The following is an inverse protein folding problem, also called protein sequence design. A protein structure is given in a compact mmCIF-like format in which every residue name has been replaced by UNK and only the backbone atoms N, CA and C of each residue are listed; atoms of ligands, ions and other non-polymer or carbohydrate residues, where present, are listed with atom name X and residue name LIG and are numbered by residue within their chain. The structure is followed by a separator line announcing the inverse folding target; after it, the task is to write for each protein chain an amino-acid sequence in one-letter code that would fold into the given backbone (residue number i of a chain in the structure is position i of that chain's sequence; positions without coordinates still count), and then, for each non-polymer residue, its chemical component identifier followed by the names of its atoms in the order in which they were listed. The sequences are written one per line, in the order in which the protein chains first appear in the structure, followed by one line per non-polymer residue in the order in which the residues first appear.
data_IF_210627595674
#
_entry.id   IF_210627595674
#
_cell.length_a   1.000
_cell.length_b   1.000
_cell.length_c   1.000
_cell.angle_alpha   90.00
_cell.angle_beta   90.00
_cell.angle_gamma   90.00
#
_symmetry.space_group_name_H-M   'P 1'
#
loop_
_entity.id
_entity.type
_entity.pdbx_description
1 polymer ?
#
# COMPACT_ATOMS: atom_id res chain seq x y z
N UNK A 1 -4.52 10.75 61.41
CA UNK A 1 -3.32 10.95 60.84
C UNK A 1 -2.66 9.61 60.85
N UNK A 2 -2.41 8.37 61.39
CA UNK A 2 -2.09 7.52 61.55
C UNK A 2 -2.79 6.37 60.44
N UNK A 3 -4.03 6.48 59.82
CA UNK A 3 -4.58 6.02 59.35
C UNK A 3 -4.69 6.54 58.17
N UNK A 4 -3.96 7.60 57.57
CA UNK A 4 -3.60 7.92 55.91
C UNK A 4 -2.62 7.62 55.25
N UNK A 5 -1.13 7.20 55.93
CA UNK A 5 -0.28 6.76 55.22
C UNK A 5 -0.21 5.42 54.48
N UNK A 6 -1.27 4.70 54.54
CA UNK A 6 -1.03 2.93 53.86
C UNK A 6 -1.64 3.45 52.50
N UNK A 7 -2.56 4.79 52.70
CA UNK A 7 -3.36 4.53 51.26
C UNK A 7 -2.11 5.23 50.20
N UNK A 8 -1.39 5.94 50.62
CA UNK A 8 -0.39 6.63 49.51
C UNK A 8 0.62 5.77 48.66
N UNK A 9 0.70 4.46 49.37
CA UNK A 9 1.30 3.40 49.07
C UNK A 9 0.92 2.53 47.81
N UNK A 10 -0.37 2.24 47.14
CA UNK A 10 -1.25 1.62 46.35
C UNK A 10 -1.80 1.95 45.34
N UNK A 11 -0.45 2.79 45.06
CA UNK A 11 -0.47 3.38 43.46
C UNK A 11 0.16 2.93 42.06
N UNK A 12 1.52 2.13 42.56
CA UNK A 12 2.06 1.18 41.36
C UNK A 12 2.19 0.50 41.13
N UNK A 13 0.63 0.36 39.75
CA UNK A 13 0.48 -0.39 39.03
C UNK A 13 1.75 -0.22 37.66
N UNK A 14 2.23 -1.38 37.77
CA UNK A 14 3.37 -1.63 37.03
C UNK A 14 2.46 -2.25 35.63
N UNK A 15 3.22 -1.03 34.53
CA UNK A 15 2.36 -1.19 33.41
C UNK A 15 2.86 -2.43 32.14
N UNK A 16 3.69 -3.11 32.97
CA UNK A 16 4.23 -4.54 32.37
C UNK A 16 3.24 -5.37 32.22
N UNK A 17 2.21 -5.38 32.33
CA UNK A 17 1.17 -6.31 31.96
C UNK A 17 0.05 -6.09 30.88
N UNK A 18 0.55 -5.05 29.74
CA UNK A 18 -0.44 -5.15 28.68
C UNK A 18 0.41 -5.91 27.74
N UNK A 19 -0.94 -6.94 27.75
CA UNK A 19 -0.47 -8.14 26.71
C UNK A 19 -0.84 -7.38 25.29
N UNK A 20 0.07 -7.45 24.88
CA UNK A 20 0.29 -6.93 23.15
C UNK A 20 0.13 -8.72 22.39
N UNK A 21 -1.21 -8.79 21.74
CA UNK A 21 -1.47 -9.94 20.69
C UNK A 21 -1.61 -11.02 21.43
N UNK A 22 -2.13 -11.37 22.83
CA UNK A 22 -2.14 -12.54 23.37
C UNK A 22 -3.39 -13.36 22.54
N UNK A 23 -4.62 -12.63 22.42
CA UNK A 23 -5.44 -13.27 21.82
C UNK A 23 -4.84 -14.19 20.08
N UNK A 24 -3.83 -13.76 20.10
CA UNK A 24 -3.33 -14.68 18.65
C UNK A 24 -2.93 -16.28 19.25
N UNK A 25 -1.73 -15.75 20.26
CA UNK A 25 -1.07 -16.98 21.14
C UNK A 25 -2.44 -18.28 21.61
N UNK A 26 -3.46 -17.67 22.22
CA UNK A 26 -4.54 -18.40 22.54
C UNK A 26 -5.19 -19.35 21.58
N UNK A 27 -5.24 -18.42 20.67
CA UNK A 27 -5.75 -19.70 18.87
C UNK A 27 -5.49 -20.41 18.96
N UNK A 28 -3.77 -20.49 18.29
CA UNK A 28 -3.17 -21.48 18.43
C UNK A 28 -2.73 -22.42 19.62
N UNK A 29 -3.04 -22.23 20.72
CA UNK A 29 -2.90 -23.25 21.54
C UNK A 29 -4.11 -23.89 21.69
N UNK A 30 -5.09 -23.75 21.41
CA UNK A 30 -6.29 -24.57 21.52
C UNK A 30 -6.75 -25.51 20.54
N UNK A 31 -5.37 -25.65 19.36
CA UNK A 31 -5.42 -26.50 18.95
C UNK A 31 -5.85 -26.96 17.62
N UNK A 32 -6.67 -25.46 16.99
CA UNK A 32 -7.08 -24.99 15.55
C UNK A 32 -6.35 -23.82 14.63
N UNK A 33 -5.47 -25.64 14.04
CA UNK A 33 -4.63 -24.68 13.26
C UNK A 33 -5.44 -24.65 11.99
N UNK A 34 -6.82 -23.90 11.79
CA UNK A 34 -7.40 -23.23 11.00
C UNK A 34 -6.55 -22.33 10.38
N UNK A 35 -6.05 -22.76 9.50
CA UNK A 35 -5.63 -21.92 8.30
C UNK A 35 -6.89 -21.12 7.64
N UNK A 36 -7.22 -20.67 8.76
CA UNK A 36 -8.33 -19.08 8.29
C UNK A 36 -8.24 -18.83 6.83
N UNK A 37 -8.94 -18.97 6.18
CA UNK A 37 -9.13 -19.00 4.35
C UNK A 37 -9.26 -17.65 4.90
N UNK A 38 -8.14 -16.53 5.00
CA UNK A 38 -8.85 -15.06 5.04
C UNK A 38 -8.64 -14.84 3.87
N UNK A 39 -9.97 -14.52 3.20
CA UNK A 39 -9.97 -13.81 1.95
C UNK A 39 -8.44 -13.22 1.89
N UNK A 40 -8.12 -13.33 0.63
CA UNK A 40 -7.01 -12.02 0.46
C UNK A 40 -7.37 -10.94 0.20
N UNK A 41 -7.20 -9.90 0.27
CA UNK A 41 -7.63 -8.83 0.74
C UNK A 41 -7.06 -8.35 -0.52
N UNK A 42 -8.27 -7.82 -1.57
CA UNK A 42 -7.45 -7.43 -2.77
C UNK A 42 -7.84 -6.07 -2.86
N UNK A 43 -7.27 -5.39 -2.79
CA UNK A 43 -7.47 -3.76 -2.98
C UNK A 43 -8.14 -3.04 -4.01
N UNK A 44 -9.36 -2.42 -3.68
CA UNK A 44 -9.96 -1.70 -4.62
C UNK A 44 -9.84 -0.34 -5.39
N UNK A 45 -9.63 -0.27 -6.84
CA UNK A 45 -9.52 0.71 -7.09
C UNK A 45 -10.42 2.04 -6.71
N UNK A 46 -9.90 3.24 -6.55
CA UNK A 46 -10.66 4.28 -5.71
C UNK A 46 -10.66 5.37 -6.33
N UNK A 47 -11.16 6.60 -6.63
CA UNK A 47 -10.87 7.76 -7.47
C UNK A 47 -9.97 8.46 -6.78
N UNK A 48 -9.20 9.38 -7.93
CA UNK A 48 -7.90 9.93 -7.47
C UNK A 48 -6.48 8.63 -7.78
N UNK A 49 -6.93 7.50 -7.57
CA UNK A 49 -6.13 6.70 -7.63
C UNK A 49 -5.16 6.86 -8.63
N UNK A 50 -3.97 6.41 -9.07
CA UNK A 50 -3.13 6.77 -10.19
C UNK A 50 -2.63 5.25 -10.30
N UNK A 51 -2.93 4.86 -11.72
CA UNK A 51 -2.33 3.88 -12.46
C UNK A 51 -1.72 3.56 -13.66
N UNK A 52 -0.72 2.72 -13.59
CA UNK A 52 0.06 2.05 -14.63
C UNK A 52 -0.52 1.51 -15.06
N UNK A 53 -0.19 1.42 -16.94
CA UNK A 53 -1.96 0.29 -17.56
C UNK A 53 -0.44 0.00 -18.95
N UNK A 54 -0.16 -1.25 -18.58
CA UNK A 54 0.55 -2.10 -19.65
C UNK A 54 -0.14 -3.19 -20.88
N UNK A 55 -0.14 -2.87 -21.51
CA UNK A 55 -0.67 -3.52 -22.83
C UNK A 55 0.37 -4.45 -23.59
N UNK A 56 0.69 -5.95 -23.85
CA UNK A 56 1.56 -6.31 -24.30
C UNK A 56 0.72 -7.71 -24.92
N UNK A 57 1.48 -7.46 -26.52
CA UNK A 57 0.79 -8.24 -27.03
C UNK A 57 2.00 -9.31 -28.12
N UNK A 58 2.67 -10.82 -27.48
CA UNK A 58 3.59 -11.50 -28.15
C UNK A 58 3.83 -11.21 -28.86
N UNK A 59 2.79 -11.50 -30.06
CA UNK A 59 3.27 -12.04 -31.73
C UNK A 59 2.55 -10.66 -32.26
N UNK A 60 2.34 -9.71 -32.20
CA UNK A 60 2.57 -8.37 -32.17
C UNK A 60 2.62 -7.08 -31.85
N UNK A 61 4.11 -7.46 -31.29
CA UNK A 61 3.92 -6.07 -30.48
C UNK A 61 3.84 -4.75 -30.65
N UNK A 62 3.65 -4.56 -32.36
CA UNK A 62 3.39 -3.23 -32.32
C UNK A 62 2.35 -2.66 -32.65
N UNK A 63 0.83 -3.33 -32.38
CA UNK A 63 -0.37 -3.12 -32.14
C UNK A 63 -0.36 -2.46 -30.77
N UNK A 64 0.62 -3.29 -29.80
CA UNK A 64 0.71 -2.40 -28.35
C UNK A 64 0.98 -1.07 -28.41
N UNK A 65 1.85 -0.71 -29.40
CA UNK A 65 2.91 0.80 -29.12
C UNK A 65 1.82 1.84 -28.59
N UNK A 66 0.20 1.97 -29.35
CA UNK A 66 -0.60 2.98 -29.14
C UNK A 66 -1.17 3.10 -27.77
N UNK A 67 -1.23 1.76 -27.18
CA UNK A 67 -1.59 1.85 -25.71
C UNK A 67 -0.62 2.05 -24.63
N UNK A 68 0.48 2.12 -25.19
CA UNK A 68 2.20 2.20 -23.72
C UNK A 68 2.16 3.51 -24.39
N UNK A 69 1.82 4.95 -23.93
CA UNK A 69 2.26 5.87 -24.11
C UNK A 69 3.48 5.97 -22.98
N UNK A 70 4.23 7.06 -23.91
CA UNK A 70 5.54 6.98 -22.40
C UNK A 70 5.02 8.61 -22.57
N UNK A 71 5.76 9.29 -21.63
CA UNK A 71 5.71 10.88 -21.41
C UNK A 71 7.18 11.04 -20.79
N UNK A 72 8.16 11.81 -21.00
CA UNK A 72 9.23 12.57 -21.21
C UNK A 72 8.98 13.63 -19.83
N UNK A 73 9.32 13.31 -18.85
CA UNK A 73 8.95 14.20 -17.45
C UNK A 73 10.54 14.97 -17.43
N UNK A 74 10.03 16.29 -17.36
CA UNK A 74 11.24 17.35 -17.60
C UNK A 74 12.08 17.00 -16.46
N UNK A 75 11.51 17.61 -14.95
CA UNK A 75 12.33 17.41 -14.07
C UNK A 75 11.59 16.62 -12.60
N UNK A 76 12.78 15.70 -12.03
CA UNK A 76 13.09 15.14 -11.25
C UNK A 76 13.61 16.24 -10.29
N UNK A 77 12.99 16.93 -9.46
CA UNK A 77 13.89 18.27 -8.41
C UNK A 77 14.41 17.64 -7.77
N UNK A 78 14.68 16.36 -7.20
CA UNK A 78 15.62 15.93 -6.26
C UNK A 78 16.69 15.45 -6.06
N UNK A 79 16.81 15.36 -7.66
CA UNK A 79 18.73 14.59 -7.98
C UNK A 79 18.91 15.69 -9.01
N UNK A 80 19.90 17.01 -8.85
CA UNK A 80 21.03 17.57 -9.87
C UNK A 80 21.17 16.95 -11.22
N UNK A 81 20.19 15.41 -11.42
CA UNK A 81 20.99 14.71 -12.78
C UNK A 81 19.72 15.01 -13.81
N UNK A 82 19.72 15.73 -14.44
CA UNK A 82 18.79 15.52 -16.03
C UNK A 82 18.88 14.13 -16.85
N UNK A 83 17.85 13.31 -15.99
CA UNK A 83 17.94 12.16 -16.53
C UNK A 83 16.62 12.12 -17.52
N UNK A 84 16.69 12.21 -18.63
CA UNK A 84 15.46 12.11 -19.29
C UNK A 84 14.99 10.81 -19.99
N UNK A 85 14.40 10.22 -19.02
CA UNK A 85 14.09 8.28 -18.94
C UNK A 85 12.44 8.54 -19.39
N UNK A 86 12.34 7.89 -20.25
CA UNK A 86 10.87 7.79 -20.73
C UNK A 86 10.35 7.09 -19.97
N UNK A 87 8.93 7.70 -19.29
CA UNK A 87 8.02 6.73 -18.42
C UNK A 87 7.19 7.02 -18.45
N UNK A 88 5.97 5.58 -18.61
CA UNK A 88 4.69 5.00 -19.18
C UNK A 88 3.98 6.41 -18.68
N UNK A 89 3.18 6.79 -19.11
CA UNK A 89 2.12 6.99 -18.80
C UNK A 89 1.11 6.84 -17.83
N UNK A 90 0.98 7.52 -16.91
CA UNK A 90 0.26 7.31 -16.12
C UNK A 90 -1.28 8.09 -15.74
N UNK A 91 -2.31 7.09 -15.73
CA UNK A 91 -3.58 7.37 -15.79
C UNK A 91 -4.42 7.82 -13.94
N UNK A 92 -4.57 8.79 -14.46
CA UNK A 92 -5.38 9.12 -12.63
C UNK A 92 -7.40 8.90 -12.57
N UNK A 93 -7.69 8.51 -11.93
CA UNK A 93 -8.71 7.89 -11.88
C UNK A 93 -10.03 9.00 -11.41
N UNK A 94 -10.78 9.35 -12.46
CA UNK A 94 -11.56 10.53 -12.10
C UNK A 94 -12.58 10.06 -10.71
N UNK A 95 -13.40 11.66 -9.91
CA UNK A 95 -14.46 11.45 -9.65
C UNK A 95 -15.15 10.13 -9.87
N UNK A 96 -15.67 9.82 -10.60
CA UNK A 96 -16.70 8.78 -11.00
C UNK A 96 -16.20 7.41 -10.89
N UNK A 97 -15.03 7.48 -11.05
CA UNK A 97 -14.05 6.29 -11.31
C UNK A 97 -13.78 5.81 -12.90
N UNK A 98 -13.62 6.76 -13.18
CA UNK A 98 -13.17 6.40 -15.28
C UNK A 98 -11.93 6.84 -15.09
N UNK A 99 -11.42 6.25 -15.89
CA UNK A 99 -10.12 6.84 -17.04
C UNK A 99 -10.62 6.92 -18.38
N UNK A 100 -9.60 7.74 -18.99
CA UNK A 100 -9.45 7.86 -20.41
C UNK A 100 -8.21 7.28 -20.71
N UNK A 101 -8.11 6.01 -21.62
CA UNK A 101 -7.91 4.97 -21.90
C UNK A 101 -7.73 5.18 -23.42
N UNK A 102 -6.05 5.32 -23.93
CA UNK A 102 -6.22 5.29 -25.57
C UNK A 102 -6.95 4.80 -26.44
N UNK A 103 -7.48 4.87 -27.46
CA UNK A 103 -7.85 4.34 -28.67
C UNK A 103 -9.62 3.78 -27.92
N UNK A 104 -9.85 2.93 -26.81
CA UNK A 104 -10.84 2.91 -26.34
C UNK A 104 -11.84 4.09 -25.77
N UNK A 105 -11.24 5.08 -25.07
CA UNK A 105 -11.53 6.45 -24.29
C UNK A 105 -12.29 6.10 -23.28
N UNK A 106 -12.96 6.17 -22.77
CA UNK A 106 -13.44 6.19 -20.78
C UNK A 106 -14.39 4.94 -21.03
N UNK A 107 -13.39 4.76 -19.80
CA UNK A 107 -13.32 2.90 -18.77
C UNK A 107 -13.69 3.58 -17.39
N UNK A 108 -15.03 2.89 -17.31
CA UNK A 108 -15.35 2.96 -16.15
C UNK A 108 -14.34 1.39 -14.68
N UNK A 109 -13.73 1.80 -14.23
CA UNK A 109 -12.80 1.00 -13.09
C UNK A 109 -12.74 1.17 -11.86
N UNK A 110 -13.77 2.29 -11.02
CA UNK A 110 -14.00 2.74 -10.19
C UNK A 110 -14.66 1.13 -9.18
N UNK A 111 -13.88 0.63 -8.32
CA UNK A 111 -14.59 -0.03 -7.29
C UNK A 111 -14.40 -1.32 -7.49
N UNK A 112 -13.77 -1.64 -8.95
CA UNK A 112 -12.87 -3.30 -9.05
C UNK A 112 -11.71 -2.91 -8.68
N UNK A 113 -11.68 -4.44 -8.50
CA UNK A 113 -10.02 -5.23 -8.04
C UNK A 113 -9.30 -4.93 -9.15
N UNK A 114 -8.09 -5.16 -9.29
CA UNK A 114 -7.30 -5.18 -10.05
C UNK A 114 -7.20 -6.09 -11.33
N UNK A 115 -7.44 -7.67 -10.48
CA UNK A 115 -7.80 -8.23 -11.85
C UNK A 115 -9.29 -7.91 -12.42
N UNK A 116 -10.14 -7.52 -12.04
CA UNK A 116 -11.84 -7.58 -12.38
C UNK A 116 -11.16 -6.03 -13.55
N UNK A 117 -10.51 -5.23 -13.49
CA UNK A 117 -9.51 -3.75 -13.88
C UNK A 117 -9.29 -4.62 -15.37
N UNK A 118 -8.25 -5.37 -15.43
CA UNK A 118 -7.30 -6.18 -16.24
C UNK A 118 -8.24 -6.53 -16.92
N UNK A 119 -9.19 -7.52 -16.81
CA UNK A 119 -10.01 -8.52 -17.42
C UNK A 119 -11.01 -7.05 -18.19
N UNK A 120 -11.80 -6.44 -17.62
CA UNK A 120 -12.63 -5.62 -18.57
C UNK A 120 -11.77 -4.51 -19.53
N UNK A 121 -10.26 -4.50 -19.48
CA UNK A 121 -9.73 -3.77 -20.21
C UNK A 121 -9.48 -4.53 -21.27
N UNK A 122 -8.99 -5.71 -21.26
CA UNK A 122 -8.50 -7.15 -21.90
C UNK A 122 -9.78 -7.30 -22.96
N UNK A 123 -10.98 -7.62 -22.46
CA UNK A 123 -12.05 -7.58 -23.07
C UNK A 123 -12.38 -6.44 -24.16
N UNK A 124 -12.19 -4.92 -23.95
CA UNK A 124 -12.77 -4.03 -24.72
C UNK A 124 -11.30 -4.05 -25.76
N UNK A 125 -10.25 -4.48 -26.01
CA UNK A 125 -9.35 -4.54 -26.48
C UNK A 125 -8.83 -5.63 -27.41
N UNK A 126 -9.69 -6.64 -26.41
CA UNK A 126 -9.79 -8.02 -27.59
C UNK A 126 -10.42 -7.50 -29.43
N UNK A 127 -11.17 -7.00 -29.58
CA UNK A 127 -11.58 -6.33 -31.23
C UNK A 127 -10.37 -6.09 -31.99
N UNK A 128 -9.64 -5.82 -31.59
CA UNK A 128 -8.87 -4.60 -31.99
C UNK A 128 -6.95 -5.14 -31.99
N UNK A 129 -7.15 -6.75 -31.46
CA UNK A 129 -6.00 -7.76 -31.77
C UNK A 129 -6.41 -9.29 -31.77
N UNK A 130 -5.64 -9.96 -32.92
CA UNK A 130 -5.92 -11.23 -33.36
C UNK A 130 -6.06 -12.13 -32.27
N UNK A 131 -4.85 -11.62 -31.57
CA UNK A 131 -4.71 -12.60 -29.95
C UNK A 131 -5.15 -12.08 -28.62
N UNK A 132 -5.24 -12.87 -27.40
CA UNK A 132 -5.64 -12.11 -26.42
C UNK A 132 -4.56 -11.30 -25.59
N UNK A 133 -4.67 -10.31 -25.61
CA UNK A 133 -3.51 -9.06 -25.01
C UNK A 133 -3.11 -9.18 -23.88
N UNK A 134 -2.58 -9.49 -23.39
CA UNK A 134 -1.76 -9.41 -21.73
C UNK A 134 -1.70 -8.01 -21.52
N UNK A 135 -3.06 -7.68 -20.62
CA UNK A 135 -3.00 -6.06 -19.72
C UNK A 135 -2.81 -6.24 -18.33
N UNK A 136 -1.96 -5.59 -18.02
CA UNK A 136 -1.33 -5.45 -16.59
C UNK A 136 -1.49 -4.19 -15.77
N UNK A 137 -2.28 -4.13 -14.49
CA UNK A 137 -2.85 -3.12 -13.72
C UNK A 137 -1.98 -2.93 -13.03
N UNK A 138 -1.53 -1.57 -13.06
CA UNK A 138 -0.18 -1.60 -11.17
C UNK A 138 -0.63 0.22 -10.73
N UNK A 139 -0.95 -0.01 -9.55
CA UNK A 139 -1.21 1.11 -8.78
C UNK A 139 0.26 1.86 -8.29
N UNK A 140 0.05 2.88 -8.56
CA UNK A 140 1.44 3.91 -8.45
C UNK A 140 1.64 4.58 -7.13
N UNK A 141 0.44 5.15 -6.75
CA UNK A 141 0.33 5.82 -5.56
C UNK A 141 -0.05 5.34 -4.06
N UNK A 142 0.06 3.76 -4.13
CA UNK A 142 -0.18 3.20 -2.68
C UNK A 142 0.24 3.78 -1.65
N UNK A 143 0.03 4.23 -1.05
CA UNK A 143 0.33 5.40 0.66
C UNK A 143 -0.14 4.52 2.32
N UNK A 144 0.34 4.31 2.84
CA UNK A 144 0.45 4.32 4.22
C UNK A 144 0.16 5.47 5.11
N UNK A 145 -0.01 5.74 5.96
CA UNK A 145 -0.06 6.73 7.08
C UNK A 145 -0.01 5.96 8.52
N UNK A 146 1.02 6.31 8.78
CA UNK A 146 1.52 5.48 10.37
C UNK A 146 1.30 6.77 11.16
N UNK A 147 0.42 6.85 12.30
CA UNK A 147 0.36 7.77 13.54
C UNK A 147 0.28 7.10 14.67
N UNK A 148 0.92 7.83 15.89
CA UNK A 148 1.10 7.30 17.40
C UNK A 148 2.63 7.41 17.66
N UNK A 149 2.98 7.43 19.06
CA UNK A 149 3.83 7.18 19.41
C UNK A 149 5.47 6.07 18.76
N UNK A 150 5.32 6.82 17.60
CA UNK A 150 6.56 5.90 16.48
C UNK A 150 7.63 7.27 16.12
N UNK A 151 9.17 6.91 15.85
CA UNK A 151 9.79 7.06 15.85
C UNK A 151 9.76 8.16 14.49
N UNK A 152 9.30 7.73 13.44
CA UNK A 152 8.52 8.86 12.17
C UNK A 152 7.37 8.51 12.30
N UNK A 153 6.28 9.60 12.65
CA UNK A 153 5.08 9.10 12.54
C UNK A 153 4.65 9.98 10.65
N UNK A 154 4.25 9.12 9.60
CA UNK A 154 4.27 9.79 8.33
C UNK A 154 3.44 9.34 7.84
N UNK A 155 3.40 9.46 6.69
CA UNK A 155 2.98 9.05 5.36
C UNK A 155 4.25 8.39 4.46
N UNK A 156 4.17 7.06 3.97
CA UNK A 156 5.00 6.19 3.48
C UNK A 156 4.63 5.86 2.22
N UNK A 157 5.02 5.91 1.08
CA UNK A 157 4.91 5.31 -0.01
C UNK A 157 5.30 3.92 -0.18
N UNK A 158 4.62 3.21 -0.69
CA UNK A 158 4.63 1.45 -0.99
C UNK A 158 4.76 1.16 -2.48
N UNK A 159 5.95 0.96 -2.40
CA UNK A 159 6.31 0.02 -3.52
C UNK A 159 5.51 -1.10 -4.21
N UNK A 160 5.66 -2.20 -3.27
CA UNK A 160 4.21 -3.17 -3.17
C UNK A 160 2.87 -2.88 -2.66
N UNK A 161 1.83 -3.41 -3.52
CA UNK A 161 0.53 -2.97 -3.45
C UNK A 161 0.16 -3.81 -2.48
N UNK A 162 0.95 -4.28 -1.32
CA UNK A 162 0.57 -4.88 -0.19
C UNK A 162 1.86 -4.53 1.06
N UNK A 163 1.11 -4.11 1.85
CA UNK A 163 1.82 -3.80 3.80
C UNK A 163 1.29 -4.28 4.41
N UNK A 164 1.72 -4.92 5.30
CA UNK A 164 1.32 -5.84 6.68
C UNK A 164 1.65 -4.85 7.81
N UNK A 165 0.87 -5.24 9.00
CA UNK A 165 1.15 -4.07 9.95
C UNK A 165 2.84 -4.01 10.55
N UNK A 166 3.24 -5.28 10.74
CA UNK A 166 4.69 -4.90 11.39
C UNK A 166 5.69 -4.52 9.99
N UNK A 167 5.77 -4.54 8.96
CA UNK A 167 6.11 -3.89 7.79
C UNK A 167 6.27 -2.14 7.75
N UNK A 168 4.62 -2.19 8.37
CA UNK A 168 4.20 -0.54 8.40
C UNK A 168 4.43 -0.09 9.49
N UNK A 169 5.14 -0.57 10.51
CA UNK A 169 5.39 -0.04 11.84
C UNK A 169 7.00 -0.19 11.88
N UNK A 170 7.93 -0.86 11.45
CA UNK A 170 9.08 -1.34 11.01
C UNK A 170 9.79 -0.28 9.96
N UNK A 171 8.92 1.04 8.94
CA UNK A 171 9.15 1.55 8.12
C UNK A 171 9.17 3.16 9.11
N UNK A 172 7.99 3.27 9.90
CA UNK A 172 7.77 3.90 11.08
C UNK A 172 9.06 3.81 12.57
N UNK A 173 10.09 3.12 12.38
CA UNK A 173 10.61 2.62 13.13
C UNK A 173 10.30 2.20 14.76
N UNK A 174 9.33 2.00 15.20
CA UNK A 174 8.72 1.27 15.96
C UNK A 174 9.61 1.60 17.61
N UNK A 175 10.69 1.51 17.76
CA UNK A 175 11.29 1.65 19.06
C UNK A 175 11.91 2.85 19.23
N UNK A 176 11.11 3.85 19.45
CA UNK A 176 11.18 4.82 20.37
C UNK A 176 11.46 4.30 22.04
N UNK A 177 12.47 3.80 22.06
CA UNK A 177 12.98 3.26 23.47
C UNK A 177 12.97 4.71 23.98
N UNK A 178 12.27 5.55 24.67
CA UNK A 178 12.42 6.09 25.88
C UNK A 178 13.79 5.84 26.75
N UNK A 179 14.55 6.55 27.09
CA UNK A 179 15.65 6.11 27.36
C UNK A 179 15.61 5.51 28.41
N UNK A 180 15.79 4.24 29.16
CA UNK A 180 16.22 4.05 30.32
C UNK A 180 16.19 5.27 31.21
N UNK A 181 15.27 5.36 32.61
CA UNK A 181 16.16 6.06 33.77
C UNK A 181 17.25 5.96 33.85
N UNK A 182 17.88 4.88 33.82
CA UNK A 182 19.44 4.28 33.97
C UNK A 182 20.55 4.81 32.88
N UNK A 183 19.81 5.29 31.72
CA UNK A 183 20.81 6.21 30.65
C UNK A 183 20.67 7.53 30.87
N UNK A 184 19.87 7.94 31.46
CA UNK A 184 20.23 9.32 31.77
C UNK A 184 21.08 9.68 33.19
N UNK A 185 21.59 8.65 34.01
CA UNK A 185 22.46 8.88 35.10
C UNK A 185 24.10 8.73 34.27
N UNK A 186 24.24 8.39 33.48
CA UNK A 186 25.91 8.56 32.96
C UNK A 186 26.29 9.36 32.23
N UNK A 187 25.34 10.70 32.11
CA UNK A 187 25.91 11.72 31.16
C UNK A 187 26.10 12.88 32.00
#
# INVERSE_FOLDING_TARGET
ILLLLPLLLAGCQSYKKVPYLQDALQEVAAGDTGTADMPLYDARIMPKDLLTIVVSCPEEPELAIPFNLTVTSPLSQENNYLTNQPVLQQYLVDNKGNIDFPIIGNIHIGGLTKSEAEQLIKDKLQPQFREVPIVTVRMVNYKISVIGEVAHPGTFTISNEKVNIFEALAMACLLYTSPSPRDVEES
#
